data_IF_041949382913
#
_entry.id   IF_041949382913
#
_cell.length_a   1.000
_cell.length_b   1.000
_cell.length_c   1.000
_cell.angle_alpha   90.00
_cell.angle_beta   90.00
_cell.angle_gamma   90.00
#
_symmetry.space_group_name_H-M   'P 1'
#
loop_
_entity.id
_entity.type
_entity.pdbx_description
1 polymer ?
#
# COMPACT_ATOMS: atom_id res chain seq x y z
N UNK A 1 -3.83 9.25 -15.38
CA UNK A 1 -4.91 10.53 -15.87
C UNK A 1 -5.22 10.95 -14.52
N UNK A 2 -4.67 11.91 -14.14
CA UNK A 2 -5.02 13.35 -12.83
C UNK A 2 -6.44 12.89 -13.25
N UNK A 3 -7.12 12.91 -11.59
CA UNK A 3 -8.51 12.99 -11.11
C UNK A 3 -9.05 14.62 -11.67
N UNK A 4 -10.37 14.16 -12.48
CA UNK A 4 -11.05 15.16 -12.49
C UNK A 4 -11.25 16.21 -11.74
N UNK A 5 -11.62 16.27 -10.43
CA UNK A 5 -11.47 17.75 -9.06
C UNK A 5 -9.66 17.13 -8.78
N UNK A 6 -8.65 17.27 -9.17
CA UNK A 6 -7.37 17.42 -8.42
C UNK A 6 -7.25 19.38 -8.29
N UNK A 7 -8.35 19.82 -7.67
CA UNK A 7 -7.67 21.06 -7.07
C UNK A 7 -7.05 21.32 -6.23
N UNK A 8 -6.08 22.27 -6.19
CA UNK A 8 -5.50 22.89 -4.95
C UNK A 8 -5.92 23.38 -3.86
N UNK A 9 -6.40 23.01 -2.87
CA UNK A 9 -7.28 23.19 -2.01
C UNK A 9 -6.91 24.15 -0.73
N UNK A 10 -7.73 25.36 -0.97
CA UNK A 10 -7.44 26.61 0.17
C UNK A 10 -8.57 26.39 0.90
N UNK A 11 -9.04 25.95 1.68
CA UNK A 11 -9.67 25.53 3.11
C UNK A 11 -10.58 26.56 3.12
N UNK A 12 -11.73 26.49 2.62
CA UNK A 12 -13.27 27.71 3.04
C UNK A 12 -13.75 27.15 4.20
N UNK A 13 -14.42 27.32 5.54
CA UNK A 13 -15.36 26.56 6.59
C UNK A 13 -16.84 26.81 5.89
N UNK A 14 -17.31 25.65 6.22
CA UNK A 14 -18.82 25.57 5.95
C UNK A 14 -19.69 24.49 4.50
N UNK A 15 -20.26 24.01 4.72
CA UNK A 15 -21.41 23.43 5.88
C UNK A 15 -22.23 22.14 6.08
N UNK A 16 -22.82 21.98 6.88
CA UNK A 16 -23.56 20.93 7.21
C UNK A 16 -24.48 20.75 6.24
N UNK A 17 -25.37 20.70 5.45
CA UNK A 17 -26.69 19.94 5.24
C UNK A 17 -26.71 19.13 4.82
N UNK A 18 -28.27 18.36 5.93
CA UNK A 18 -28.07 17.03 6.67
C UNK A 18 -28.41 15.94 5.64
N UNK A 19 -27.91 16.20 4.63
CA UNK A 19 -28.30 15.38 3.19
C UNK A 19 -27.41 13.94 3.06
N UNK A 20 -26.15 13.94 3.47
CA UNK A 20 -25.65 13.00 3.39
C UNK A 20 -24.42 12.97 4.97
N UNK A 21 -25.34 12.04 5.59
CA UNK A 21 -24.34 11.59 7.00
C UNK A 21 -23.20 10.62 7.11
N UNK A 22 -23.03 9.56 5.97
CA UNK A 22 -22.18 9.51 5.67
C UNK A 22 -21.05 9.14 4.79
N UNK A 23 -19.94 8.97 4.63
CA UNK A 23 -18.97 8.81 3.33
C UNK A 23 -18.19 7.74 3.56
N UNK A 24 -17.71 6.68 2.26
CA UNK A 24 -16.80 5.78 2.71
C UNK A 24 -15.49 6.38 1.55
N UNK A 25 -14.58 6.62 1.32
CA UNK A 25 -13.66 6.73 0.18
C UNK A 25 -12.38 5.33 0.83
N UNK A 26 -11.73 4.86 -0.76
CA UNK A 26 -10.54 4.27 -0.50
C UNK A 26 -9.68 5.10 -0.43
N UNK A 27 -8.81 4.83 0.86
CA UNK A 27 -7.73 5.48 1.94
C UNK A 27 -6.71 5.22 1.15
N UNK A 28 -6.08 3.74 0.83
CA UNK A 28 -4.76 3.68 0.34
C UNK A 28 -5.08 1.92 -0.19
N UNK A 29 -4.11 1.40 -0.88
CA UNK A 29 -3.97 0.61 -1.33
C UNK A 29 -2.85 0.15 -1.07
N UNK A 30 -2.85 -1.38 0.18
CA UNK A 30 -1.71 -1.79 0.68
C UNK A 30 -1.15 -3.13 0.09
N UNK A 31 -0.15 -3.32 0.26
CA UNK A 31 -0.09 -4.67 -0.17
C UNK A 31 0.06 -6.15 -0.27
N UNK A 32 -1.26 -6.37 0.59
CA UNK A 32 -2.33 -7.06 0.36
C UNK A 32 -3.63 -6.62 0.76
N UNK A 33 -4.08 -5.47 0.55
CA UNK A 33 -5.64 -4.89 0.99
C UNK A 33 -5.76 -3.37 0.62
N UNK A 34 -7.38 -3.29 0.43
CA UNK A 34 -7.82 -2.19 0.07
C UNK A 34 -8.37 -1.63 1.27
N UNK A 35 -7.56 -0.42 2.09
CA UNK A 35 -7.67 0.03 3.22
C UNK A 35 -9.29 1.43 3.03
N UNK A 36 -10.28 1.29 3.36
CA UNK A 36 -11.39 1.64 3.23
C UNK A 36 -11.85 2.94 4.42
N UNK A 37 -12.09 4.26 4.55
CA UNK A 37 -11.91 4.85 4.99
C UNK A 37 -13.72 5.34 5.43
N UNK A 38 -14.19 5.05 6.66
CA UNK A 38 -15.54 5.81 6.72
C UNK A 38 -15.55 6.96 7.52
N UNK A 39 -15.92 8.20 7.11
CA UNK A 39 -16.65 9.46 7.71
C UNK A 39 -17.92 9.48 7.98
N UNK A 40 -17.80 9.74 9.68
CA UNK A 40 -19.79 9.51 9.84
C UNK A 40 -19.38 10.60 11.53
N UNK A 41 -20.67 10.80 11.81
CA UNK A 41 -21.41 12.03 12.74
C UNK A 41 -21.64 10.96 14.02
N UNK A 42 -20.97 11.15 14.83
CA UNK A 42 -21.79 10.60 16.39
C UNK A 42 -22.09 11.84 17.60
N UNK A 43 -23.26 11.86 18.20
CA UNK A 43 -23.85 12.46 19.05
C UNK A 43 -22.90 13.43 20.01
N UNK A 44 -22.16 12.18 20.65
CA UNK A 44 -20.93 12.05 21.62
C UNK A 44 -20.27 10.78 21.64
N UNK A 45 -19.00 10.91 21.90
CA UNK A 45 -17.73 9.68 21.82
C UNK A 45 -17.75 8.51 22.41
N UNK A 46 -19.27 8.09 23.13
CA UNK A 46 -19.77 6.81 23.67
C UNK A 46 -20.61 6.39 22.33
N UNK A 47 -21.80 7.10 21.90
CA UNK A 47 -22.03 6.65 20.79
C UNK A 47 -21.17 6.63 19.60
N UNK A 48 -20.37 7.34 19.67
CA UNK A 48 -19.01 6.87 18.19
C UNK A 48 -18.91 5.54 18.57
N UNK A 49 -18.32 5.20 19.75
CA UNK A 49 -17.33 4.02 20.23
C UNK A 49 -18.34 2.73 19.93
N UNK A 50 -19.38 2.87 20.50
CA UNK A 50 -20.63 1.96 20.45
C UNK A 50 -20.75 1.48 18.18
N UNK A 51 -21.24 2.62 17.73
CA UNK A 51 -21.72 2.77 16.09
C UNK A 51 -20.29 2.20 15.45
N UNK A 52 -19.13 2.94 15.93
CA UNK A 52 -18.02 1.81 15.39
C UNK A 52 -17.86 0.58 15.23
N UNK A 53 -18.04 -0.45 16.56
CA UNK A 53 -18.33 -1.76 16.70
C UNK A 53 -19.58 -2.26 15.89
N UNK A 54 -20.75 -1.37 16.27
CA UNK A 54 -21.69 -1.98 15.26
C UNK A 54 -21.48 -2.33 13.92
N UNK A 55 -21.16 -1.08 13.21
CA UNK A 55 -20.73 -0.57 11.90
C UNK A 55 -19.53 -1.81 11.26
N UNK A 56 -18.98 -2.59 12.21
CA UNK A 56 -17.38 -3.08 12.04
C UNK A 56 -18.30 -4.58 11.58
N UNK A 57 -19.26 -4.99 12.68
CA UNK A 57 -19.54 -6.55 12.99
C UNK A 57 -21.07 -6.29 11.41
N UNK A 58 -21.19 -5.67 11.42
CA UNK A 58 -22.05 -5.56 10.09
C UNK A 58 -21.74 -5.53 8.82
N UNK A 59 -20.44 -4.92 8.40
CA UNK A 59 -19.81 -4.77 7.48
C UNK A 59 -19.08 -6.32 7.43
N UNK A 60 -18.34 -6.93 8.46
CA UNK A 60 -17.40 -7.87 8.55
C UNK A 60 -18.83 -9.17 7.99
N UNK A 61 -20.56 -9.15 8.71
CA UNK A 61 -21.62 -10.51 8.39
C UNK A 61 -21.51 -10.28 6.86
N UNK A 62 -21.64 -9.03 6.23
CA UNK A 62 -22.30 -8.73 4.81
C UNK A 62 -20.58 -9.19 3.96
N UNK A 63 -19.82 -8.79 3.99
CA UNK A 63 -18.39 -9.14 3.39
C UNK A 63 -18.43 -10.48 3.88
N UNK A 64 -18.32 -11.49 4.74
CA UNK A 64 -18.62 -12.75 4.88
C UNK A 64 -19.91 -13.83 4.15
N UNK A 65 -21.06 -12.71 3.81
CA UNK A 65 -21.77 -13.57 2.76
C UNK A 65 -21.95 -12.83 1.41
N UNK A 66 -21.22 -11.99 1.14
CA UNK A 66 -20.83 -11.57 -0.25
C UNK A 66 -19.70 -12.36 -0.70
N UNK A 67 -18.89 -13.39 -0.04
CA UNK A 67 -17.70 -14.10 -0.22
C UNK A 67 -16.32 -12.83 -0.40
N UNK A 68 -16.80 -11.79 0.29
CA UNK A 68 -15.45 -10.53 0.29
C UNK A 68 -14.65 -11.27 1.57
N UNK A 69 -13.35 -11.69 1.36
CA UNK A 69 -12.06 -12.24 2.49
C UNK A 69 -11.85 -11.33 2.95
N UNK A 70 -11.52 -10.48 3.93
CA UNK A 70 -10.64 -9.83 4.94
C UNK A 70 -9.05 -10.24 4.53
N UNK A 71 -7.98 -9.94 3.55
CA UNK A 71 -6.67 -10.39 3.24
C UNK A 71 -5.81 -10.30 4.82
N UNK A 72 -5.49 -11.64 4.89
CA UNK A 72 -3.86 -11.36 6.05
C UNK A 72 -3.33 -11.10 4.78
N UNK A 73 -1.98 -10.71 5.10
CA UNK A 73 -0.67 -10.33 4.98
C UNK A 73 -0.06 -11.76 3.98
N UNK A 74 0.29 -11.55 2.58
CA UNK A 74 0.88 -13.04 2.34
C UNK A 74 2.21 -12.30 1.74
N UNK A 75 3.03 -12.96 2.16
CA UNK A 75 4.62 -13.07 1.69
C UNK A 75 5.26 -14.03 1.28
N UNK A 76 5.86 -14.11 0.26
CA UNK A 76 6.70 -14.72 -0.56
C UNK A 76 8.24 -15.25 0.16
N UNK A 77 8.48 -16.09 0.70
CA UNK A 77 9.34 -16.56 0.92
C UNK A 77 10.55 -16.98 0.09
N UNK A 78 11.57 -16.16 -0.90
CA UNK A 78 12.71 -16.71 -1.68
C UNK A 78 13.91 -17.17 -0.43
N UNK A 79 14.25 -18.82 -0.39
CA UNK A 79 15.61 -19.31 0.06
C UNK A 79 16.30 -18.96 -0.95
N UNK A 80 17.54 -18.76 -0.42
CA UNK A 80 18.56 -18.32 -1.48
C UNK A 80 19.47 -19.21 -2.08
N UNK A 81 19.16 -20.51 -1.36
CA UNK A 81 19.40 -21.60 -1.91
C UNK A 81 19.49 -22.55 -3.43
N UNK A 82 17.99 -21.76 -3.68
CA UNK A 82 16.91 -21.79 -4.97
C UNK A 82 17.76 -20.71 -5.60
N UNK A 83 17.99 -20.14 -4.90
CA UNK A 83 18.62 -18.57 -6.27
C UNK A 83 19.57 -19.74 -7.42
N UNK A 84 19.66 -19.42 -8.51
CA UNK A 84 20.71 -19.59 -9.50
C UNK A 84 22.01 -19.14 -9.05
N UNK A 85 23.06 -20.33 -9.18
CA UNK A 85 24.05 -19.33 -8.44
C UNK A 85 25.02 -18.70 -9.48
N UNK A 86 24.86 -16.81 -8.92
CA UNK A 86 25.56 -15.96 -9.41
C UNK A 86 26.88 -16.27 -10.64
N UNK A 87 26.72 -16.47 -11.81
CA UNK A 87 27.22 -16.70 -13.41
C UNK A 87 28.59 -16.15 -12.76
N UNK A 88 29.46 -17.10 -12.09
CA UNK A 88 31.06 -16.75 -12.17
C UNK A 88 31.09 -15.82 -13.25
N UNK A 89 31.23 -14.61 -13.22
CA UNK A 89 32.17 -13.44 -14.10
C UNK A 89 33.16 -14.33 -14.71
N UNK A 90 34.02 -14.56 -15.78
CA UNK A 90 34.87 -15.18 -16.40
C UNK A 90 35.82 -14.46 -15.84
N UNK A 91 36.74 -14.58 -14.84
CA UNK A 91 37.79 -14.10 -14.37
C UNK A 91 38.82 -13.45 -16.00
N UNK A 92 38.73 -12.83 -16.07
CA UNK A 92 39.78 -11.92 -17.52
C UNK A 92 41.12 -12.43 -17.06
N UNK A 93 41.51 -13.32 -18.01
CA UNK A 93 43.54 -14.09 -18.29
C UNK A 93 43.98 -12.42 -18.34
N UNK A 94 44.34 -12.35 -17.07
CA UNK A 94 45.36 -10.89 -17.25
C UNK A 94 46.71 -11.50 -17.53
N UNK A 95 46.53 -10.90 -19.42
CA UNK A 95 48.27 -11.16 -20.16
C UNK A 95 49.13 -9.88 -19.89
N UNK A 96 49.89 -10.11 -19.04
CA UNK A 96 51.07 -8.99 -19.16
C UNK A 96 52.03 -9.20 -20.30
N UNK A 97 51.82 -8.41 -21.12
CA UNK A 97 52.26 -7.62 -22.32
C UNK A 97 53.04 -6.30 -21.44
N UNK A 98 54.69 -6.73 -21.50
CA UNK A 98 55.86 -5.57 -20.84
C UNK A 98 55.26 -4.46 -22.08
N UNK A 99 56.03 -3.41 -21.63
CA UNK A 99 55.84 -2.12 -22.13
C UNK A 99 54.72 -1.13 -22.02
N UNK A 100 55.15 0.00 -21.24
CA UNK A 100 54.24 1.30 -21.29
C UNK A 100 52.64 1.12 -21.21
N UNK A 101 52.42 1.33 -19.65
CA UNK A 101 51.06 1.91 -18.77
C UNK A 101 50.06 2.07 -19.44
N UNK A 102 49.09 1.44 -19.19
CA UNK A 102 47.59 2.16 -18.97
C UNK A 102 46.76 1.27 -18.14
N UNK A 103 46.49 2.42 -17.04
CA UNK A 103 45.76 1.39 -16.26
C UNK A 103 44.04 1.90 -15.79
N UNK A 104 43.82 0.93 -15.89
CA UNK A 104 41.91 1.13 -15.50
C UNK A 104 41.70 0.94 -14.48
N UNK A 105 41.33 1.84 -13.55
CA UNK A 105 40.37 0.98 -12.20
C UNK A 105 39.07 1.40 -12.71
N UNK A 106 38.18 0.19 -12.53
CA UNK A 106 36.68 0.92 -12.07
C UNK A 106 36.33 -0.11 -11.31
N UNK A 107 35.17 -0.49 -10.45
CA UNK A 107 34.82 -0.92 -8.97
C UNK A 107 33.84 -1.56 -9.58
#
# INVERSE_FOLDING_TARGET
>A
RKHPDYFAYKVKQGVFDGEQSVVVKVAKLDDSAVVLRLFYWAKDQKIADFMAMDLLESVKKRFDAEGVEIPFPYRTLVNKKDLPKPKQSKKGVWHKKGGDTEVYMFG
#
